data_IF_336363410282
#
_entry.id   IF_336363410282
#
_cell.length_a   1.000
_cell.length_b   1.000
_cell.length_c   1.000
_cell.angle_alpha   90.00
_cell.angle_beta   90.00
_cell.angle_gamma   90.00
#
_symmetry.space_group_name_H-M   'P 1'
#
loop_
_entity.id
_entity.type
_entity.pdbx_description
1 polymer ?
#
# COMPACT_ATOMS: atom_id res chain seq x y z
N UNK A 1 -11.33 4.84 7.27
CA UNK A 1 -12.27 3.05 6.04
C UNK A 1 -13.28 2.43 6.76
N UNK A 2 -13.02 2.21 8.31
CA UNK A 2 -14.24 1.36 8.53
C UNK A 2 -15.57 1.91 7.92
N UNK A 3 -15.76 2.87 7.46
CA UNK A 3 -17.09 2.78 7.17
C UNK A 3 -17.34 2.00 5.27
N UNK A 4 -16.21 1.93 4.64
CA UNK A 4 -15.56 1.87 3.58
C UNK A 4 -15.78 -0.31 3.00
N UNK A 5 -17.29 -0.26 2.47
CA UNK A 5 -17.06 -2.18 2.48
C UNK A 5 -16.06 -2.55 1.60
N UNK A 6 -15.61 -1.88 0.78
CA UNK A 6 -14.65 -2.44 0.49
C UNK A 6 -13.47 -1.29 0.04
N UNK A 7 -12.33 -2.01 0.26
CA UNK A 7 -10.30 -1.20 -0.49
C UNK A 7 -9.82 -1.83 -1.19
N UNK A 8 -9.36 -1.25 -2.06
CA UNK A 8 -8.56 -1.61 -3.34
C UNK A 8 -7.04 -1.14 -2.83
N UNK A 9 -6.37 -2.02 -3.30
CA UNK A 9 -5.09 -1.86 -2.76
C UNK A 9 -4.33 -1.40 -4.07
N UNK A 10 -3.78 -0.35 -3.91
CA UNK A 10 -2.99 0.07 -5.05
C UNK A 10 -1.46 -0.01 -5.03
N UNK A 11 -0.74 -0.98 -5.72
CA UNK A 11 1.21 -0.69 -5.35
C UNK A 11 1.36 -0.69 -6.69
N UNK A 12 2.64 0.25 -6.70
CA UNK A 12 3.02 0.77 -7.80
C UNK A 12 4.78 0.61 -7.53
N UNK A 13 5.21 0.15 -8.04
CA UNK A 13 7.07 0.30 -8.26
C UNK A 13 7.56 0.85 -8.75
N UNK A 14 8.55 1.48 -7.97
CA UNK A 14 9.73 3.03 -8.66
C UNK A 14 10.76 2.91 -8.43
N UNK A 15 11.84 2.52 -9.47
CA UNK A 15 12.82 2.98 -9.09
C UNK A 15 13.71 4.09 -9.16
N UNK A 16 14.23 4.47 -7.78
CA UNK A 16 14.99 5.43 -7.22
C UNK A 16 16.31 5.81 -7.75
N UNK A 17 16.91 6.85 -7.83
CA UNK A 17 18.13 6.96 -8.76
C UNK A 17 19.48 6.27 -8.03
N UNK A 18 19.36 6.03 -6.58
CA UNK A 18 20.10 5.11 -5.94
C UNK A 18 20.28 3.75 -6.19
N UNK A 19 19.39 3.01 -7.24
CA UNK A 19 19.07 1.36 -7.27
C UNK A 19 18.47 0.85 -6.19
N UNK A 20 17.92 1.36 -5.67
CA UNK A 20 17.00 0.99 -4.41
C UNK A 20 15.76 0.89 -4.91
N UNK A 21 15.16 -0.42 -5.26
CA UNK A 21 13.53 -0.38 -5.54
C UNK A 21 12.40 0.04 -4.23
N UNK A 22 11.41 0.59 -4.72
CA UNK A 22 10.67 1.20 -3.79
C UNK A 22 8.89 0.76 -4.47
N UNK A 23 8.06 0.50 -3.15
CA UNK A 23 6.83 -0.04 -3.06
C UNK A 23 5.95 0.78 -2.80
N UNK A 24 5.25 2.07 -3.48
CA UNK A 24 4.40 2.63 -3.07
C UNK A 24 3.21 2.27 -3.39
N UNK A 25 2.10 2.49 -1.76
CA UNK A 25 0.81 2.02 -1.51
C UNK A 25 -0.26 3.05 -1.37
N UNK A 26 -1.23 2.79 -1.57
CA UNK A 26 -2.18 3.74 -1.47
C UNK A 26 -3.48 2.98 -1.51
N UNK A 27 -4.38 3.22 -1.06
CA UNK A 27 -6.34 2.96 -0.03
C UNK A 27 -6.68 3.41 -1.84
N UNK A 28 -7.50 3.06 -2.27
CA UNK A 28 -8.84 3.51 -2.85
C UNK A 28 -10.46 2.81 -2.28
N UNK A 29 -10.81 3.55 -2.11
CA UNK A 29 -12.36 2.99 -1.22
C UNK A 29 -13.49 4.13 -2.05
N UNK A 30 -14.86 3.90 -2.13
CA UNK A 30 -16.18 4.68 -1.89
C UNK A 30 -16.27 4.72 -0.49
N UNK A 31 -16.83 5.85 -0.20
CA UNK A 31 -17.49 6.46 0.77
C UNK A 31 -18.51 7.95 0.44
N UNK A 32 -19.36 7.00 1.13
CA UNK A 32 -20.95 7.80 0.23
C UNK A 32 -20.93 8.19 -1.14
N UNK A 33 -20.77 7.62 -1.52
CA UNK A 33 -20.90 7.59 -3.22
C UNK A 33 -19.64 8.16 -3.62
N UNK A 34 -18.70 8.48 -3.20
CA UNK A 34 -17.48 9.08 -3.38
C UNK A 34 -16.32 8.10 -3.57
N UNK A 35 -15.53 8.31 -5.26
CA UNK A 35 -14.73 7.41 -5.26
C UNK A 35 -13.58 8.71 -3.71
N UNK A 36 -12.64 7.65 -3.22
CA UNK A 36 -11.35 8.38 -1.77
C UNK A 36 -10.04 7.44 -2.40
N UNK A 37 -9.59 8.39 -2.45
CA UNK A 37 -7.83 7.77 -2.22
C UNK A 37 -6.92 8.28 -1.57
N UNK A 38 -6.52 7.49 -0.77
CA UNK A 38 -5.01 7.60 0.40
C UNK A 38 -4.08 7.12 0.07
N UNK A 39 -2.91 8.00 0.00
CA UNK A 39 -1.58 7.01 -0.14
C UNK A 39 -1.65 7.01 1.66
N UNK A 40 -0.90 5.24 1.49
CA UNK A 40 -0.27 4.97 3.01
C UNK A 40 1.21 4.81 3.01
N UNK A 41 1.85 4.63 2.26
CA UNK A 41 3.29 5.12 2.08
C UNK A 41 4.31 4.55 1.52
N UNK A 42 5.88 4.06 1.29
CA UNK A 42 6.30 3.47 0.83
C UNK A 42 7.07 2.52 1.60
N UNK A 43 7.48 1.45 0.75
CA UNK A 43 8.37 0.30 1.55
C UNK A 43 9.44 -0.19 0.99
N UNK A 44 10.52 0.11 1.34
CA UNK A 44 11.97 -0.67 0.79
C UNK A 44 11.65 -1.63 0.01
N UNK A 45 11.94 -1.90 -1.15
CA UNK A 45 11.52 -3.51 -1.94
C UNK A 45 13.16 -3.54 -2.33
N UNK A 46 14.00 -4.80 -1.61
CA UNK A 46 15.52 -5.12 -2.24
C UNK A 46 15.18 -6.24 -3.35
N UNK A 47 13.93 -6.92 -3.48
CA UNK A 47 13.67 -7.81 -4.08
C UNK A 47 12.12 -7.58 -5.34
N UNK A 48 12.02 -7.45 -6.31
CA UNK A 48 10.55 -7.28 -6.82
C UNK A 48 10.26 -8.10 -7.39
N UNK A 49 10.57 -9.46 -7.39
CA UNK A 49 9.56 -10.92 -7.51
C UNK A 49 8.11 -10.61 -6.90
N UNK A 50 7.35 -11.28 -7.61
CA UNK A 50 5.70 -11.35 -7.11
C UNK A 50 5.66 -11.65 -6.01
N UNK A 51 6.47 -12.72 -5.55
CA UNK A 51 6.70 -13.41 -4.29
C UNK A 51 6.59 -12.10 -3.55
N UNK A 52 7.85 -11.56 -3.36
CA UNK A 52 8.44 -10.63 -2.35
C UNK A 52 7.46 -9.16 -2.04
N UNK A 53 6.60 -8.59 -3.45
CA UNK A 53 6.23 -7.75 -3.79
C UNK A 53 4.77 -8.22 -2.62
N UNK A 54 4.38 -9.29 -2.99
CA UNK A 54 3.10 -10.00 -2.01
C UNK A 54 3.46 -9.78 -0.63
N UNK A 55 4.51 -9.90 -0.25
CA UNK A 55 4.86 -10.20 1.31
C UNK A 55 4.83 -8.96 1.64
N UNK A 56 5.56 -7.68 1.03
CA UNK A 56 5.62 -6.32 1.25
C UNK A 56 4.17 -5.67 1.82
N UNK A 57 3.26 -6.32 0.74
CA UNK A 57 1.87 -5.85 0.68
C UNK A 57 1.70 -6.08 1.81
N UNK A 58 1.45 -7.54 2.12
CA UNK A 58 0.75 -7.78 3.45
C UNK A 58 1.32 -7.44 5.15
N UNK A 59 2.49 -7.17 4.76
CA UNK A 59 3.27 -7.12 6.07
C UNK A 59 3.01 -5.19 6.58
N UNK A 60 2.70 -4.47 5.46
CA UNK A 60 2.10 -3.30 5.34
C UNK A 60 0.83 -3.10 5.71
N UNK A 61 -0.16 -4.26 5.39
CA UNK A 61 -1.53 -3.97 5.59
C UNK A 61 -1.66 -4.51 7.22
N UNK A 62 -0.34 -5.18 7.83
CA UNK A 62 -0.37 -6.16 9.06
C UNK A 62 -0.18 -4.77 9.89
N UNK A 63 1.27 -3.73 9.53
CA UNK A 63 1.70 -2.85 10.44
C UNK A 63 -0.16 -1.82 10.70
N UNK A 64 -0.49 -1.79 9.31
CA UNK A 64 -1.65 -0.58 9.89
C UNK A 64 -2.72 -1.14 10.82
N UNK A 65 -3.38 -2.29 10.88
CA UNK A 65 -3.98 -2.75 11.68
C UNK A 65 -3.46 -3.00 13.10
N UNK A 66 -2.26 -3.26 13.05
CA UNK A 66 -1.54 -2.70 14.29
C UNK A 66 -1.56 -1.04 15.09
N UNK A 67 -1.44 -0.32 13.84
CA UNK A 67 -1.51 0.96 14.10
C UNK A 67 -2.03 1.60 13.29
N UNK A 68 -3.58 1.41 13.80
CA UNK A 68 -4.21 2.62 13.14
C UNK A 68 -4.91 3.91 13.02
N UNK A 69 -3.23 4.44 13.98
CA UNK A 69 -3.46 6.29 13.43
C UNK A 69 -2.76 6.66 12.50
N UNK A 70 -1.74 5.70 12.29
CA UNK A 70 -1.13 6.09 10.51
C UNK A 70 -2.34 6.27 9.40
#
# INVERSE_FOLDING_TARGET
LHDAKYITVLADESKDISKHEQLSIAFRYVLHGKTMERFVGYTLATDLTAQSLAKYIMAKMDDLEANPEH
#
